data_IF_410377190338
#
_entry.id   IF_410377190338
#
_cell.length_a   1.000
_cell.length_b   1.000
_cell.length_c   1.000
_cell.angle_alpha   90.00
_cell.angle_beta   90.00
_cell.angle_gamma   90.00
#
_symmetry.space_group_name_H-M   'P 1'
#
loop_
_entity.id
_entity.type
_entity.pdbx_description
1 polymer ?
#
# COMPACT_ATOMS: atom_id res chain seq x y z
N UNK A 1 -8.73 -18.35 4.25
CA UNK A 1 -7.27 -17.65 3.89
C UNK A 1 -6.68 -18.80 3.60
N UNK A 2 -5.87 -18.23 2.71
CA UNK A 2 -5.04 -19.01 1.19
C UNK A 2 -3.71 -18.36 1.06
N UNK A 3 -2.34 -19.28 1.33
CA UNK A 3 -1.31 -19.03 1.06
C UNK A 3 -1.04 -19.58 0.11
N UNK A 4 -0.51 -18.20 -0.83
CA UNK A 4 0.43 -19.01 -2.15
C UNK A 4 2.08 -18.32 -1.55
N UNK A 5 2.92 -19.42 -2.08
CA UNK A 5 4.73 -19.07 -1.92
C UNK A 5 4.83 -18.33 -3.13
N UNK A 6 5.10 -17.01 -3.06
CA UNK A 6 5.44 -16.28 -4.35
C UNK A 6 7.34 -15.90 -3.84
N UNK A 7 8.02 -16.59 -4.32
CA UNK A 7 9.50 -16.45 -4.20
C UNK A 7 10.08 -15.29 -5.11
N UNK A 8 9.91 -14.15 -5.10
CA UNK A 8 9.96 -13.00 -6.39
C UNK A 8 10.75 -12.12 -5.47
N UNK A 9 12.01 -11.48 -6.35
CA UNK A 9 12.69 -10.33 -5.84
C UNK A 9 12.97 -9.49 -6.93
N UNK A 10 11.58 -8.15 -6.95
CA UNK A 10 11.72 -7.44 -7.67
C UNK A 10 12.65 -5.89 -7.11
N UNK A 11 13.41 -5.03 -8.43
CA UNK A 11 13.92 -4.31 -8.30
C UNK A 11 13.98 -3.09 -9.11
N UNK A 12 13.01 -1.89 -8.42
CA UNK A 12 12.31 -0.74 -9.46
C UNK A 12 12.57 0.73 -9.13
N UNK A 13 13.36 1.16 -9.62
CA UNK A 13 13.34 2.56 -9.59
C UNK A 13 11.96 3.52 -10.17
N UNK A 14 11.80 4.26 -9.50
CA UNK A 14 10.16 5.07 -9.93
C UNK A 14 10.76 6.61 -9.78
N UNK A 15 10.29 7.10 -10.60
CA UNK A 15 10.02 9.29 -10.53
C UNK A 15 8.68 9.61 -10.08
N UNK A 16 8.70 10.70 -9.40
CA UNK A 16 7.52 10.89 -8.95
C UNK A 16 7.72 12.97 -9.05
N UNK A 17 6.42 13.74 -9.88
CA UNK A 17 6.77 15.11 -10.15
C UNK A 17 6.24 15.79 -9.39
N UNK A 18 5.26 14.81 -8.05
CA UNK A 18 4.36 15.92 -7.30
C UNK A 18 3.99 15.16 -6.15
N UNK A 19 3.97 15.77 -4.90
CA UNK A 19 3.27 15.26 -3.87
C UNK A 19 1.90 14.06 -4.03
N UNK A 20 1.34 14.76 -4.92
CA UNK A 20 -0.10 14.05 -5.07
C UNK A 20 0.02 12.90 -6.18
N UNK A 21 1.00 12.70 -7.12
CA UNK A 21 0.94 11.99 -7.78
C UNK A 21 1.89 10.81 -7.28
N UNK A 22 2.54 11.19 -6.14
CA UNK A 22 3.04 9.80 -5.21
C UNK A 22 2.09 8.97 -4.55
N UNK A 23 1.09 9.86 -3.76
CA UNK A 23 0.10 9.37 -3.18
C UNK A 23 -0.86 8.80 -4.23
N UNK A 24 -0.99 8.94 -5.06
CA UNK A 24 -1.82 8.50 -6.14
C UNK A 24 -1.14 7.01 -6.59
N UNK A 25 -0.13 7.05 -6.38
CA UNK A 25 0.77 5.79 -7.26
C UNK A 25 0.40 4.74 -5.69
N UNK A 26 0.64 5.15 -4.22
CA UNK A 26 0.48 4.14 -3.18
C UNK A 26 -0.91 3.86 -3.42
N UNK A 27 -2.47 4.55 -3.89
CA UNK A 27 -3.87 4.34 -3.97
C UNK A 27 -3.74 3.15 -4.69
N UNK A 28 -3.33 3.59 -6.10
CA UNK A 28 -3.02 2.69 -7.32
C UNK A 28 -2.26 1.09 -6.72
N UNK A 29 -1.69 1.40 -6.39
CA UNK A 29 -0.72 -0.06 -5.46
C UNK A 29 -1.52 -1.06 -4.58
N UNK A 30 -2.53 -0.19 -3.89
CA UNK A 30 -3.38 -1.04 -2.88
C UNK A 30 -4.65 -1.38 -3.42
N UNK A 31 -4.74 -1.13 -4.51
CA UNK A 31 -6.14 -1.11 -5.65
C UNK A 31 -7.58 0.00 -5.09
N UNK A 32 -6.79 1.15 -4.75
CA UNK A 32 -7.67 2.09 -4.46
C UNK A 32 -7.77 3.15 -5.21
N UNK A 33 -9.24 3.45 -5.93
CA UNK A 33 -8.88 4.77 -6.88
C UNK A 33 -9.81 5.84 -6.20
N UNK A 34 -9.41 6.84 -6.31
CA UNK A 34 -9.89 7.98 -5.79
C UNK A 34 -10.28 8.57 -4.26
N UNK A 35 -9.58 7.33 -3.50
CA UNK A 35 -9.44 7.92 -2.15
C UNK A 35 -8.80 9.29 -1.43
N UNK A 36 -9.02 9.92 -1.47
CA UNK A 36 -8.73 11.83 -1.16
C UNK A 36 -7.94 11.84 0.06
N UNK A 37 -8.32 10.88 1.46
CA UNK A 37 -7.40 10.83 2.64
C UNK A 37 -6.53 9.81 2.97
N UNK A 38 -6.20 8.40 1.74
CA UNK A 38 -5.85 7.62 1.89
C UNK A 38 -3.63 7.88 2.11
N UNK A 39 -2.80 7.21 2.89
CA UNK A 39 -1.68 7.42 2.52
C UNK A 39 -0.77 8.52 2.91
N UNK A 40 -1.57 9.43 3.51
CA UNK A 40 -0.81 11.03 4.20
C UNK A 40 0.36 10.57 5.02
N UNK A 41 0.25 9.95 6.01
CA UNK A 41 1.40 9.84 6.83
C UNK A 41 2.91 9.25 6.04
N UNK A 42 2.72 7.91 5.47
CA UNK A 42 3.41 7.33 4.46
C UNK A 42 3.81 8.73 3.27
N UNK A 43 2.96 9.52 2.84
CA UNK A 43 3.70 10.30 1.64
C UNK A 43 4.35 11.50 2.75
N UNK A 44 3.95 11.62 3.91
CA UNK A 44 4.52 12.95 5.27
C UNK A 44 6.05 11.99 5.25
N UNK A 45 6.59 10.88 5.25
CA UNK A 45 7.30 10.09 5.57
C UNK A 45 8.58 9.64 4.85
N UNK A 46 8.10 10.27 3.16
CA UNK A 46 8.41 9.99 2.01
C UNK A 46 9.09 11.08 1.76
N UNK A 47 8.12 12.02 1.37
CA UNK A 47 8.32 13.61 1.35
C UNK A 47 8.97 14.61 2.14
N UNK A 48 8.71 14.39 2.94
CA UNK A 48 8.82 15.36 4.26
C UNK A 48 7.80 16.30 4.84
N UNK A 49 7.74 16.59 5.73
CA UNK A 49 6.82 17.60 6.22
C UNK A 49 6.56 18.79 5.05
N UNK A 50 5.50 19.67 5.01
CA UNK A 50 5.22 20.71 3.96
C UNK A 50 5.70 22.05 4.41
N UNK A 51 6.28 22.20 5.76
CA UNK A 51 6.53 23.33 6.47
C UNK A 51 8.29 23.94 5.97
N UNK A 52 8.99 23.06 5.06
CA UNK A 52 10.12 23.99 4.50
C UNK A 52 9.65 24.29 3.20
N UNK A 53 9.54 25.64 2.87
CA UNK A 53 9.73 26.00 1.51
C UNK A 53 8.98 25.72 0.12
N UNK A 54 7.83 26.91 -0.42
CA UNK A 54 7.24 26.23 -1.47
C UNK A 54 7.67 26.69 -2.67
N UNK A 55 8.78 26.07 -2.59
CA UNK A 55 9.52 25.58 -4.28
C UNK A 55 9.39 23.89 -4.19
N UNK A 56 9.27 23.44 -5.82
CA UNK A 56 8.32 22.71 -5.99
C UNK A 56 9.42 21.32 -5.56
N UNK A 57 9.56 20.01 -5.44
CA UNK A 57 10.08 19.08 -5.47
C UNK A 57 10.19 17.96 -6.34
N UNK A 58 10.80 16.93 -6.72
CA UNK A 58 10.91 16.13 -7.54
C UNK A 58 11.55 15.15 -6.63
N UNK A 59 10.67 13.51 -6.59
CA UNK A 59 11.39 12.43 -6.15
C UNK A 59 11.44 10.89 -6.77
N UNK A 60 12.46 10.11 -6.36
CA UNK A 60 13.03 9.34 -6.82
C UNK A 60 12.83 8.11 -5.35
N UNK A 61 12.05 6.88 -6.20
CA UNK A 61 12.34 5.87 -5.31
C UNK A 61 13.07 5.02 -5.78
N UNK A 62 14.26 3.94 -4.90
CA UNK A 62 14.42 2.82 -5.06
C UNK A 62 13.61 1.76 -4.22
N UNK A 63 12.80 0.78 -4.68
CA UNK A 63 12.53 -0.24 -3.97
C UNK A 63 13.03 -1.51 -4.75
N UNK A 64 13.38 -2.40 -3.74
CA UNK A 64 13.65 -3.95 -3.42
C UNK A 64 12.58 -4.47 -2.76
N UNK A 65 12.04 -5.45 -3.28
CA UNK A 65 11.24 -5.93 -2.58
C UNK A 65 11.56 -7.53 -2.66
N UNK A 66 10.74 -8.08 -1.74
CA UNK A 66 11.46 -9.78 -1.54
C UNK A 66 9.91 -10.59 -1.16
N UNK A 67 9.11 -10.76 -2.14
CA UNK A 67 7.95 -11.29 -1.37
C UNK A 67 8.47 -12.90 -1.31
N UNK A 68 7.79 -13.31 -0.38
CA UNK A 68 7.91 -14.80 0.11
C UNK A 68 6.83 -15.62 0.25
N UNK A 69 5.88 -14.71 -0.05
CA UNK A 69 4.33 -15.51 -0.02
C UNK A 69 3.44 -14.12 0.50
N UNK A 70 2.39 -14.46 -0.37
CA UNK A 70 0.98 -13.53 -0.35
C UNK A 70 -0.12 -14.43 0.71
N UNK A 71 -0.93 -13.57 1.59
CA UNK A 71 -2.26 -14.50 2.14
C UNK A 71 -3.10 -13.33 1.93
N UNK A 72 -4.13 -14.16 1.73
CA UNK A 72 -5.64 -13.25 1.05
C UNK A 72 -6.75 -14.11 1.55
N UNK A 73 -7.87 -13.16 2.15
CA UNK A 73 -8.84 -13.25 2.38
C UNK A 73 -10.02 -13.43 1.15
N UNK A 74 -10.32 -14.77 1.11
CA UNK A 74 -11.33 -15.45 0.74
C UNK A 74 -12.60 -14.75 0.36
N UNK A 75 -13.65 -15.40 0.13
CA UNK A 75 -14.86 -14.94 0.44
C UNK A 75 -15.18 -14.83 1.92
N UNK A 76 -15.51 -13.47 2.53
CA UNK A 76 -15.76 -13.91 3.98
C UNK A 76 -17.40 -14.18 4.00
N UNK A 77 -17.87 -14.99 5.12
CA UNK A 77 -18.84 -15.32 5.60
C UNK A 77 -19.57 -14.77 7.09
N UNK A 78 -20.54 -14.75 6.85
CA UNK A 78 -21.32 -13.89 8.23
C UNK A 78 -20.19 -14.45 9.57
N UNK A 79 -20.32 -15.50 9.88
CA UNK A 79 -19.42 -16.32 10.94
C UNK A 79 -18.44 -15.82 11.06
N UNK A 80 -17.56 -15.33 9.89
CA UNK A 80 -16.84 -15.01 10.23
C UNK A 80 -16.24 -13.37 10.75
N UNK A 81 -17.27 -12.68 10.86
CA UNK A 81 -17.05 -11.41 10.74
C UNK A 81 -17.32 -11.33 12.64
N UNK A 82 -16.60 -10.16 13.01
CA UNK A 82 -17.21 -10.27 14.80
C UNK A 82 -18.54 -9.48 14.91
N UNK A 83 -19.53 -10.32 15.49
CA UNK A 83 -20.73 -9.95 16.24
C UNK A 83 -20.59 -8.27 16.61
N UNK A 84 -19.83 -7.52 17.23
CA UNK A 84 -19.58 -6.37 17.86
C UNK A 84 -19.64 -5.84 16.03
N UNK A 85 -19.00 -5.99 15.45
CA UNK A 85 -19.37 -4.95 13.73
C UNK A 85 -20.44 -5.37 13.54
N UNK A 86 -20.87 -6.46 13.20
CA UNK A 86 -22.47 -6.45 12.43
C UNK A 86 -23.61 -5.69 13.44
N UNK A 87 -23.17 -5.70 14.25
CA UNK A 87 -24.34 -4.83 15.56
C UNK A 87 -24.36 -3.34 15.19
N UNK A 88 -23.21 -2.77 15.83
CA UNK A 88 -23.21 -1.50 15.71
C UNK A 88 -23.05 -1.11 14.03
N UNK A 89 -22.86 -1.64 12.81
CA UNK A 89 -23.25 -1.43 12.03
C UNK A 89 -25.41 -1.67 11.12
N UNK A 90 -25.44 -2.57 12.56
CA UNK A 90 -27.04 -2.57 12.18
C UNK A 90 -27.78 -1.90 12.48
N UNK A 91 -27.37 -1.10 13.72
CA UNK A 91 -27.20 -0.23 14.54
C UNK A 91 -26.83 1.45 13.71
N UNK A 92 -26.66 1.61 12.60
CA UNK A 92 -26.19 2.98 11.42
C UNK A 92 -27.78 3.29 10.85
N UNK A 93 -27.85 4.67 11.14
CA UNK A 93 -29.12 4.88 10.39
C UNK A 93 -29.20 5.10 9.39
N UNK A 94 -30.31 4.32 8.55
CA UNK A 94 -30.70 4.03 7.67
C UNK A 94 -30.10 5.57 6.67
N UNK A 95 -30.21 6.84 7.40
CA UNK A 95 -30.01 7.51 6.58
C UNK A 95 -29.14 8.44 7.26
N UNK A 96 -28.27 9.36 6.60
CA UNK A 96 -26.91 10.09 6.88
C UNK A 96 -27.92 11.76 7.34
N UNK A 97 -28.81 12.28 6.73
CA UNK A 97 -29.25 12.52 7.06
C UNK A 97 -30.17 12.80 8.23
N UNK A 98 -30.01 11.81 9.10
CA UNK A 98 -31.48 11.60 9.98
C UNK A 98 -30.96 12.30 11.14
N UNK A 99 -31.41 12.87 12.61
CA UNK A 99 -30.48 13.25 13.44
C UNK A 99 -29.85 12.69 13.97
N UNK A 100 -28.39 13.28 14.55
CA UNK A 100 -27.02 12.61 15.20
C UNK A 100 -26.62 11.37 14.12
N UNK A 101 -27.25 11.09 13.23
CA UNK A 101 -26.48 10.24 11.85
C UNK A 101 -25.05 10.26 12.07
N UNK A 102 -24.75 11.61 11.53
CA UNK A 102 -23.35 12.58 11.11
C UNK A 102 -22.23 11.51 12.34
N UNK A 103 -22.67 11.60 13.35
CA UNK A 103 -22.04 11.34 14.80
C UNK A 103 -21.59 9.86 15.05
N UNK A 104 -22.77 9.00 14.59
CA UNK A 104 -23.06 7.68 14.89
C UNK A 104 -22.01 6.93 13.50
N UNK A 105 -22.12 7.36 12.34
CA UNK A 105 -21.75 7.09 10.82
C UNK A 105 -19.98 7.49 11.40
N UNK A 106 -19.32 8.55 11.70
CA UNK A 106 -17.67 8.77 12.16
C UNK A 106 -17.86 7.80 13.44
N UNK A 107 -17.83 7.96 14.54
CA UNK A 107 -17.79 6.89 15.23
C UNK A 107 -17.71 5.53 14.71
N UNK A 108 -18.73 5.07 14.09
CA UNK A 108 -18.48 3.95 13.20
C UNK A 108 -16.93 3.52 12.19
N UNK A 109 -17.24 4.52 11.86
CA UNK A 109 -15.28 4.58 11.05
C UNK A 109 -14.57 4.66 11.82
N UNK A 110 -14.21 5.67 12.96
CA UNK A 110 -13.37 5.77 13.77
C UNK A 110 -13.06 4.41 14.10
N UNK A 111 -13.70 3.54 14.61
CA UNK A 111 -13.68 2.24 14.93
C UNK A 111 -13.07 1.15 14.21
N UNK A 112 -13.73 1.19 13.13
CA UNK A 112 -13.61 0.28 12.40
C UNK A 112 -13.07 0.49 10.81
N UNK A 113 -12.85 1.64 10.25
CA UNK A 113 -12.24 2.02 9.34
C UNK A 113 -13.03 2.15 8.28
N UNK A 114 -12.28 2.67 7.23
CA UNK A 114 -13.10 2.68 5.50
C UNK A 114 -13.00 1.52 4.68
N UNK A 115 -11.52 0.66 4.85
CA UNK A 115 -11.43 -0.31 4.18
C UNK A 115 -11.08 -1.54 5.11
N UNK A 116 -10.94 -2.60 4.76
CA UNK A 116 -10.50 -4.18 5.24
C UNK A 116 -9.39 -4.39 4.41
N UNK A 117 -8.21 -4.98 5.01
CA UNK A 117 -6.86 -5.39 3.97
C UNK A 117 -7.79 -6.92 3.30
N UNK A 118 -8.05 -6.99 1.99
CA UNK A 118 -7.97 -8.08 1.68
C UNK A 118 -7.18 -8.94 1.22
N UNK A 119 -5.84 -8.43 0.81
CA UNK A 119 -4.30 -9.13 0.66
C UNK A 119 -3.25 -8.63 1.34
N UNK A 120 -2.26 -9.21 1.27
CA UNK A 120 -1.03 -8.91 2.25
C UNK A 120 0.00 -9.46 1.52
N UNK A 121 1.30 -8.97 0.74
CA UNK A 121 2.02 -9.51 0.26
C UNK A 121 3.19 -9.58 1.86
N UNK A 122 3.71 -10.73 2.02
CA UNK A 122 4.47 -11.47 3.08
C UNK A 122 6.39 -11.26 2.68
N UNK A 123 7.15 -10.75 3.67
CA UNK A 123 8.77 -10.67 3.10
C UNK A 123 9.46 -9.59 3.41
N UNK A 124 10.02 -8.91 2.63
CA UNK A 124 10.63 -7.78 2.92
C UNK A 124 10.92 -6.71 2.26
N UNK A 125 11.01 -5.01 2.58
CA UNK A 125 11.25 -4.19 1.33
C UNK A 125 11.76 -3.32 1.77
N UNK A 126 13.19 -3.03 1.12
CA UNK A 126 13.97 -1.50 1.48
C UNK A 126 13.61 -0.79 0.18
N UNK A 127 13.54 0.08 0.65
CA UNK A 127 13.13 1.74 -0.09
C UNK A 127 13.84 3.14 0.18
N UNK A 128 15.14 3.09 -0.68
CA UNK A 128 15.67 4.45 -0.65
C UNK A 128 15.01 5.47 -1.40
N UNK A 129 14.67 6.47 -0.89
CA UNK A 129 13.85 7.85 -0.94
C UNK A 129 15.16 8.93 -1.46
N UNK A 130 15.19 9.67 -2.55
CA UNK A 130 15.59 10.73 -3.11
C UNK A 130 15.18 11.83 -3.52
N UNK A 131 15.12 13.05 -2.98
CA UNK A 131 14.65 14.47 -3.09
C UNK A 131 15.59 15.37 -3.97
N UNK A 132 14.85 16.37 -5.13
CA UNK A 132 15.69 17.20 -5.66
C UNK A 132 14.69 18.40 -5.50
N UNK A 133 14.89 19.51 -5.39
CA UNK A 133 14.00 20.81 -5.81
C UNK A 133 14.10 20.22 -7.16
N UNK A 134 12.65 21.15 -7.71
CA UNK A 134 12.71 21.26 -9.44
C UNK A 134 13.19 22.45 -10.11
N UNK A 135 13.45 23.20 -9.55
CA UNK A 135 14.83 23.82 -9.80
C UNK A 135 15.94 23.72 -10.19
N UNK A 136 16.63 22.61 -9.39
CA UNK A 136 17.93 22.36 -9.96
C UNK A 136 18.44 21.62 -11.05
N UNK A 137 16.67 20.98 -11.96
CA UNK A 137 16.53 20.71 -13.29
C UNK A 137 15.91 21.82 -14.09
N UNK A 138 16.15 21.46 -15.55
CA UNK A 138 15.26 22.04 -16.49
C UNK A 138 14.20 21.26 -16.73
N UNK A 139 14.13 19.72 -16.84
CA UNK A 139 12.80 19.26 -16.74
C UNK A 139 12.74 17.91 -16.24
N UNK A 140 11.73 17.39 -16.30
CA UNK A 140 11.11 15.65 -15.74
C UNK A 140 12.51 14.60 -16.20
N UNK A 141 12.79 14.87 -17.37
CA UNK A 141 13.72 13.67 -18.25
C UNK A 141 15.20 14.00 -17.67
N UNK A 142 15.66 14.94 -17.20
CA UNK A 142 16.98 15.59 -16.57
C UNK A 142 16.85 14.57 -15.28
N UNK A 143 15.69 15.55 -14.42
CA UNK A 143 16.03 14.61 -12.85
C UNK A 143 15.69 13.12 -12.92
N UNK A 144 15.02 12.58 -14.00
CA UNK A 144 15.15 10.96 -13.61
C UNK A 144 16.84 10.64 -14.43
N UNK A 145 17.29 11.33 -14.99
CA UNK A 145 18.62 10.92 -15.14
C UNK A 145 19.97 11.21 -14.60
N UNK A 146 19.63 12.03 -13.62
CA UNK A 146 20.60 12.40 -12.38
C UNK A 146 20.20 11.45 -11.49
N UNK A 147 18.79 11.25 -11.25
CA UNK A 147 18.58 10.16 -10.15
C UNK A 147 18.58 8.83 -10.71
N UNK A 148 18.71 8.13 -11.61
CA UNK A 148 19.31 7.08 -12.12
C UNK A 148 20.92 6.89 -12.17
N UNK A 149 21.66 7.94 -12.47
CA UNK A 149 23.18 8.20 -12.25
C UNK A 149 23.33 8.27 -10.67
N UNK A 150 22.50 8.84 -9.97
CA UNK A 150 22.76 8.86 -8.30
C UNK A 150 22.87 7.40 -7.68
N UNK A 151 21.87 6.83 -7.90
CA UNK A 151 21.52 5.02 -7.90
C UNK A 151 22.46 4.05 -8.14
N UNK A 152 23.22 4.34 -9.25
CA UNK A 152 23.85 3.67 -10.07
C UNK A 152 25.35 3.95 -9.37
N UNK A 153 25.69 4.94 -8.70
CA UNK A 153 26.67 5.23 -7.89
C UNK A 153 26.85 4.94 -6.83
N UNK A 154 25.71 5.22 -5.73
CA UNK A 154 25.12 4.77 -5.01
C UNK A 154 25.57 3.12 -4.87
N UNK A 155 25.13 1.85 -5.91
CA UNK A 155 25.46 0.97 -5.75
C UNK A 155 26.93 0.51 -6.04
N UNK A 156 27.55 1.49 -7.28
CA UNK A 156 29.03 0.87 -7.37
C UNK A 156 29.88 0.99 -5.93
N UNK A 157 29.26 2.27 -5.11
CA UNK A 157 30.10 2.15 -3.80
C UNK A 157 30.23 0.99 -3.21
N UNK A 158 29.11 0.36 -3.25
CA UNK A 158 28.96 -1.32 -2.37
C UNK A 158 29.65 -1.86 -2.72
N UNK A 159 29.72 -1.93 -4.43
CA UNK A 159 30.39 -3.34 -5.05
C UNK A 159 32.40 -2.71 -4.72
N UNK A 160 32.44 -1.20 -4.76
CA UNK A 160 34.06 -1.13 -4.47
C UNK A 160 34.22 -1.39 -2.97
N UNK A 161 35.48 -2.91 -3.42
CA UNK A 161 36.62 -3.02 -2.77
C UNK A 161 37.34 -2.32 -2.42
N UNK A 162 37.42 -2.05 -0.67
CA UNK A 162 38.40 -1.53 -0.22
C UNK A 162 39.38 -0.80 -0.75
N UNK A 163 39.90 0.07 -2.05
CA UNK A 163 40.96 -0.03 -2.39
C UNK A 163 40.71 1.74 -1.88
N UNK A 164 41.89 2.29 -1.14
CA UNK A 164 41.65 3.71 -0.10
C UNK A 164 42.55 4.28 -1.79
N UNK A 165 41.89 4.97 -2.72
CA UNK A 165 42.36 5.97 -3.43
C UNK A 165 41.31 7.04 -3.49
N UNK A 166 42.09 7.98 -2.79
CA UNK A 166 41.49 9.49 -2.56
C UNK A 166 41.69 9.85 -3.71
N UNK A 167 40.89 9.77 -4.64
CA UNK A 167 40.03 10.47 -5.56
C UNK A 167 38.57 11.13 -5.83
N UNK A 168 38.76 12.52 -5.60
CA UNK A 168 37.80 13.36 -6.02
C UNK A 168 35.91 12.65 -5.96
N UNK A 169 35.40 11.70 -5.75
CA UNK A 169 33.76 11.20 -6.06
C UNK A 169 32.97 12.26 -5.06
N UNK A 170 33.53 12.76 -4.18
CA UNK A 170 32.68 13.81 -2.82
C UNK A 170 32.09 14.95 -3.68
N UNK A 171 32.70 15.50 -4.91
CA UNK A 171 31.84 16.50 -5.36
C UNK A 171 30.39 15.91 -6.63
N UNK A 172 29.89 15.06 -6.63
CA UNK A 172 28.88 14.68 -7.42
C UNK A 172 27.49 14.44 -6.56
N UNK A 173 27.46 13.73 -5.62
CA UNK A 173 26.30 13.33 -4.28
C UNK A 173 25.81 14.73 -3.74
N UNK A 174 26.10 15.94 -4.49
CA UNK A 174 25.73 17.23 -4.26
C UNK A 174 23.91 17.70 -4.60
N UNK A 175 23.80 17.05 -5.36
CA UNK A 175 22.80 17.60 -6.34
C UNK A 175 21.30 17.21 -5.34
N UNK A 176 21.17 16.34 -4.46
CA UNK A 176 20.01 15.78 -4.31
C UNK A 176 20.14 16.21 -2.46
N UNK A 177 18.79 16.88 -2.49
CA UNK A 177 18.94 17.83 -1.26
C UNK A 177 18.02 16.64 0.06
N UNK A 178 17.41 15.29 -0.29
CA UNK A 178 18.22 14.86 0.96
C UNK A 178 17.25 13.23 -0.22
N UNK A 179 17.94 12.52 1.32
CA UNK A 179 17.97 11.23 0.94
C UNK A 179 17.40 10.46 1.98
N UNK A 180 16.64 9.37 2.39
CA UNK A 180 16.31 8.52 3.31
C UNK A 180 15.60 7.40 3.09
N UNK A 181 15.73 6.48 4.39
CA UNK A 181 15.58 4.90 3.74
C UNK A 181 14.33 4.49 4.60
N UNK A 182 13.74 3.53 3.81
CA UNK A 182 13.17 2.52 4.80
C UNK A 182 13.17 1.15 4.68
N UNK A 183 13.36 0.53 5.50
CA UNK A 183 13.25 -1.24 6.16
C UNK A 183 11.81 -1.65 6.39
N UNK A 184 11.54 -2.60 5.83
CA UNK A 184 10.37 -3.15 6.64
C UNK A 184 10.75 -4.93 6.49
N UNK A 185 10.49 -5.52 6.83
CA UNK A 185 10.51 -7.09 7.48
C UNK A 185 12.07 -7.25 7.37
N UNK A 186 12.15 -9.12 7.90
CA UNK A 186 13.49 -9.26 8.46
C UNK A 186 13.84 -9.06 10.22
N UNK A 187 14.82 -9.17 9.89
CA UNK A 187 15.70 -9.33 11.58
C UNK A 187 15.22 -7.58 11.94
N UNK A 188 14.75 -7.28 13.17
CA UNK A 188 14.60 -5.79 13.30
C UNK A 188 15.55 -4.77 13.73
N UNK A 189 16.65 -5.07 14.31
CA UNK A 189 18.28 -4.84 14.90
C UNK A 189 18.99 -4.44 13.50
N UNK A 190 18.82 -5.38 12.49
CA UNK A 190 19.77 -5.27 11.23
C UNK A 190 18.97 -4.34 10.85
N UNK A 191 17.82 -4.06 10.72
CA UNK A 191 16.87 -3.37 9.50
C UNK A 191 17.18 -1.78 10.43
N UNK A 192 17.06 -1.49 11.73
CA UNK A 192 17.16 -0.49 12.33
C UNK A 192 18.66 0.21 12.07
N UNK A 193 19.70 -0.60 11.59
CA UNK A 193 21.12 -0.02 11.62
C UNK A 193 20.77 0.14 9.62
N UNK A 194 20.57 -0.52 9.19
CA UNK A 194 20.24 -0.38 7.43
C UNK A 194 19.52 1.26 7.54
N UNK A 195 19.18 2.18 8.51
CA UNK A 195 18.49 2.96 8.20
C UNK A 195 19.74 4.52 7.77
N UNK A 196 20.77 4.12 9.14
CA UNK A 196 22.10 4.76 8.42
C UNK A 196 22.80 4.22 7.41
N UNK A 197 22.41 4.57 6.12
CA UNK A 197 22.49 3.84 4.67
C UNK A 197 23.83 4.41 4.29
N UNK A 198 24.32 5.62 4.57
CA UNK A 198 26.08 5.66 4.69
C UNK A 198 27.16 4.95 5.42
N UNK A 199 26.65 4.14 6.00
CA UNK A 199 27.66 2.96 6.80
C UNK A 199 28.61 2.21 6.08
N UNK A 200 30.02 2.17 6.17
CA UNK A 200 31.00 1.56 5.74
C UNK A 200 30.73 0.27 5.32
N UNK A 201 29.83 -0.24 6.20
CA UNK A 201 30.01 -2.00 6.21
C UNK A 201 28.44 -2.07 5.42
N UNK A 202 27.57 -1.34 5.50
CA UNK A 202 25.92 -1.87 4.76
C UNK A 202 25.66 -2.63 3.65
N UNK A 203 26.80 -2.80 2.88
CA UNK A 203 26.50 -4.17 2.26
C UNK A 203 26.49 -5.77 3.13
N UNK A 204 27.62 -5.65 3.97
CA UNK A 204 26.93 -6.69 4.83
C UNK A 204 25.57 -6.90 5.87
N UNK A 205 25.02 -5.63 6.16
CA UNK A 205 23.72 -5.28 6.99
C UNK A 205 22.78 -5.87 5.66
N UNK A 206 22.76 -5.41 4.77
CA UNK A 206 21.80 -5.77 3.58
C UNK A 206 21.59 -7.23 3.42
N UNK A 207 23.07 -7.88 2.89
CA UNK A 207 23.15 -9.34 3.15
C UNK A 207 22.44 -9.78 4.13
N UNK A 208 23.19 -9.69 5.15
CA UNK A 208 22.32 -10.30 6.29
C UNK A 208 20.28 -10.02 6.65
N UNK A 209 20.27 -8.82 6.45
CA UNK A 209 19.16 -8.47 6.18
C UNK A 209 17.99 -9.42 5.75
N UNK A 210 18.81 -9.45 4.01
CA UNK A 210 18.26 -10.54 3.13
C UNK A 210 17.98 -11.75 3.75
N UNK A 211 19.27 -12.30 4.31
CA UNK A 211 18.43 -13.80 4.82
C UNK A 211 18.25 -13.55 5.79
N UNK A 212 17.45 -12.72 6.73
CA UNK A 212 16.72 -12.70 7.74
C UNK A 212 15.48 -13.28 7.67
N UNK A 213 15.07 -12.24 6.38
CA UNK A 213 13.62 -12.12 5.52
C UNK A 213 13.01 -13.55 6.17
N UNK A 214 13.85 -14.85 5.49
CA UNK A 214 12.93 -15.78 5.71
C UNK A 214 12.58 -16.32 6.69
N UNK A 215 13.20 -15.92 7.93
CA UNK A 215 12.88 -16.23 9.39
C UNK A 215 11.57 -15.41 9.90
N UNK A 216 11.75 -13.77 9.22
CA UNK A 216 11.12 -12.52 10.04
C UNK A 216 10.58 -11.95 8.47
N UNK A 217 9.26 -12.63 7.72
CA UNK A 217 8.84 -11.84 7.28
C UNK A 217 7.43 -11.00 7.65
N UNK A 218 7.51 -9.67 7.21
CA UNK A 218 6.78 -8.84 7.66
C UNK A 218 5.82 -8.44 6.44
N UNK A 219 4.43 -8.16 6.65
CA UNK A 219 3.53 -7.26 5.52
C UNK A 219 4.17 -6.22 5.35
N UNK A 220 4.46 -6.41 4.11
CA UNK A 220 4.64 -4.88 3.19
C UNK A 220 3.80 -4.48 2.23
N UNK A 221 2.93 -4.79 1.34
CA UNK A 221 2.20 -4.42 0.12
C UNK A 221 0.90 -5.30 0.74
N UNK A 222 0.22 -4.32 0.61
CA UNK A 222 -1.98 -4.64 0.86
C UNK A 222 -2.37 -3.86 -0.21
N UNK A 223 -3.32 -5.30 -0.28
CA UNK A 223 -4.39 -4.74 -1.43
C UNK A 223 -6.10 -4.34 -0.50
N UNK A 224 -6.37 -3.37 -0.47
CA UNK A 224 -7.81 -2.85 0.27
C UNK A 224 -8.76 -2.95 -0.48
N UNK A 225 -9.88 -3.42 0.67
CA UNK A 225 -11.26 -3.13 -0.13
C UNK A 225 -12.17 -2.37 0.18
N UNK A 226 -12.99 -2.06 -0.01
CA UNK A 226 -14.11 -0.71 0.92
C UNK A 226 -14.56 -2.07 2.08
N UNK A 227 -14.97 -1.55 3.33
CA UNK A 227 -15.38 -2.42 4.12
C UNK A 227 -16.90 -3.05 4.02
N UNK A 228 -17.69 -2.04 3.27
CA UNK A 228 -19.15 -2.09 3.16
C UNK A 228 -18.96 -3.67 1.82
N UNK A 229 -18.24 -4.45 1.49
CA UNK A 229 -18.00 -5.44 0.62
C UNK A 229 -18.36 -6.59 1.40
N UNK A 230 -17.50 -7.03 3.01
CA UNK A 230 -17.84 -7.35 3.85
C UNK A 230 -19.31 -7.58 4.30
N UNK A 231 -20.29 -7.03 3.66
CA UNK A 231 -21.84 -7.14 4.20
C UNK A 231 -22.90 -7.36 3.14
N UNK A 232 -21.96 -7.95 2.04
CA UNK A 232 -22.79 -8.40 1.01
C UNK A 232 -22.99 -9.73 0.57
N UNK A 233 -23.96 -10.18 1.76
CA UNK A 233 -24.99 -11.71 2.02
C UNK A 233 -25.92 -11.61 1.59
N UNK A 234 -26.02 -12.57 1.14
CA UNK A 234 -27.71 -13.74 0.49
C UNK A 234 -28.15 -13.59 1.84
N UNK A 235 -29.16 -13.38 2.52
CA UNK A 235 -30.80 -13.66 3.17
C UNK A 235 -30.34 -15.35 3.53
N UNK A 236 -30.13 -15.74 2.43
CA UNK A 236 -29.48 -17.62 2.81
C UNK A 236 -28.47 -17.68 3.60
N UNK A 237 -27.25 -17.28 3.12
CA UNK A 237 -26.13 -17.07 4.03
C UNK A 237 -26.14 -16.82 5.21
N UNK A 238 -27.25 -15.77 5.33
CA UNK A 238 -27.14 -15.07 7.29
C UNK A 238 -28.02 -16.35 8.09
N UNK A 239 -29.44 -16.88 7.57
CA UNK A 239 -30.15 -17.68 7.89
C UNK A 239 -30.62 -18.68 6.93
N UNK A 240 -29.36 -19.87 7.27
CA UNK A 240 -29.66 -20.94 6.55
C UNK A 240 -30.96 -22.08 7.04
N UNK A 241 -31.03 -22.14 7.60
CA UNK A 241 -32.48 -22.53 8.58
C UNK A 241 -33.65 -22.43 8.53
N UNK A 242 -33.19 -20.98 7.99
CA UNK A 242 -34.74 -20.48 8.27
C UNK A 242 -35.48 -20.48 6.40
N UNK A 243 -36.03 -21.70 6.03
CA UNK A 243 -36.11 -22.23 4.71
C UNK A 243 -37.54 -20.76 4.27
N UNK A 244 -37.90 -20.80 5.56
CA UNK A 244 -39.64 -20.03 5.62
C UNK A 244 -39.59 -18.75 5.05
N UNK A 245 -38.31 -17.95 5.70
CA UNK A 245 -38.04 -16.54 5.42
C UNK A 245 -37.59 -15.96 4.04
N UNK A 246 -37.41 -16.64 3.23
CA UNK A 246 -36.51 -16.13 1.75
C UNK A 246 -38.29 -15.33 1.64
N UNK A 247 -38.78 -14.47 1.83
CA UNK A 247 -40.24 -13.49 1.23
C UNK A 247 -39.53 -11.89 0.91
N UNK A 248 -38.32 -11.84 1.33
CA UNK A 248 -37.74 -10.55 1.13
C UNK A 248 -35.96 -10.07 0.54
N UNK A 249 -36.10 -9.11 0.20
CA UNK A 249 -35.08 -8.79 -0.72
C UNK A 249 -35.20 -9.22 -2.23
N UNK A 250 -34.39 -9.07 -2.79
CA UNK A 250 -33.73 -9.33 -4.33
C UNK A 250 -34.45 -10.95 -4.42
N UNK A 251 -34.17 -11.94 -3.83
CA UNK A 251 -34.21 -13.43 -3.37
C UNK A 251 -36.07 -13.48 -3.36
N UNK A 252 -36.68 -12.62 -2.90
CA UNK A 252 -38.42 -13.10 -2.81
C UNK A 252 -39.14 -12.65 -4.22
N UNK A 253 -38.16 -11.89 -4.38
CA UNK A 253 -38.32 -11.54 -6.21
C UNK A 253 -38.12 -12.11 -7.34
N UNK A 254 -37.25 -13.04 -7.20
CA UNK A 254 -36.98 -13.80 -8.15
C UNK A 254 -37.52 -14.37 -9.42
N UNK A 255 -39.00 -14.46 -8.84
CA UNK A 255 -39.87 -15.46 -9.82
C UNK A 255 -40.08 -13.89 -11.17
N UNK A 256 -40.05 -12.74 -10.39
CA UNK A 256 -40.37 -11.79 -10.90
C UNK A 256 -39.43 -10.65 -12.10
N UNK A 257 -38.32 -11.55 -11.93
CA UNK A 257 -36.93 -11.35 -12.23
C UNK A 257 -37.05 -11.03 -13.81
N UNK A 258 -37.42 -10.01 -15.02
CA UNK A 258 -37.42 -10.34 -16.12
C UNK A 258 -36.22 -9.95 -16.87
N UNK A 259 -36.00 -11.36 -17.91
CA UNK A 259 -34.38 -11.89 -18.26
C UNK A 259 -34.58 -10.97 -19.55
N UNK A 260 -33.93 -10.14 -19.87
CA UNK A 260 -33.58 -9.11 -21.21
C UNK A 260 -32.23 -9.62 -21.54
N UNK A 261 -31.89 -10.68 -23.03
CA UNK A 261 -30.63 -10.85 -23.75
C UNK A 261 -30.43 -9.76 -24.49
N UNK A 262 -29.47 -9.34 -24.26
CA UNK A 262 -29.00 -8.43 -25.58
C UNK A 262 -27.45 -9.19 -25.90
N UNK A 263 -27.29 -9.90 -26.96
CA UNK A 263 -26.84 -10.98 -27.94
C UNK A 263 -26.27 -12.07 -26.37
N UNK A 264 -24.59 -12.08 -26.01
CA UNK A 264 -24.11 -13.46 -25.34
C UNK A 264 -24.23 -12.72 -24.28
N UNK A 265 -24.88 -11.49 -23.32
CA UNK A 265 -25.14 -10.89 -22.35
C UNK A 265 -26.66 -11.19 -21.99
N UNK A 266 -26.60 -12.07 -20.55
CA UNK A 266 -27.77 -11.87 -20.00
C UNK A 266 -28.32 -11.38 -18.53
N UNK A 267 -29.37 -10.18 -18.69
CA UNK A 267 -29.24 -8.81 -17.38
C UNK A 267 -30.76 -9.49 -16.98
N UNK A 268 -30.54 -9.63 -15.83
CA UNK A 268 -31.63 -9.75 -14.83
C UNK A 268 -32.32 -8.46 -13.70
N UNK A 269 -33.30 -7.77 -14.36
CA UNK A 269 -34.12 -7.04 -13.25
C UNK A 269 -35.59 -7.13 -12.97
N UNK A 270 -35.51 -6.48 -11.73
CA UNK A 270 -37.18 -5.97 -11.30
C UNK A 270 -37.56 -4.83 -12.34
#
# INVERSE_FOLDING_TARGET
MNVHGVYDTNAIMQSYYSREEYQLSLQRQAGMAGSAFGFYAGVKKAWGSSSLSGTQKYMSVFSIDIDRYEIYLDEVKPGDLSVNFLREFMDLPLSYLAPGAAVKFQDFILRWGTHYIKSGKFGGRLQIFKTMEASEVSNKAEFSQVMEAEFRNLFVSFHAKKEQRSSSSQKRQRKTSSTSVTVEGGDQEIAAIISDFNSPTIKSEITQWLDSIRTFPKPFKFMVAPITNLLKFTVHSLFPDDEAQTKWGCEANRRNLRQVSYGKHCFRYL
#
